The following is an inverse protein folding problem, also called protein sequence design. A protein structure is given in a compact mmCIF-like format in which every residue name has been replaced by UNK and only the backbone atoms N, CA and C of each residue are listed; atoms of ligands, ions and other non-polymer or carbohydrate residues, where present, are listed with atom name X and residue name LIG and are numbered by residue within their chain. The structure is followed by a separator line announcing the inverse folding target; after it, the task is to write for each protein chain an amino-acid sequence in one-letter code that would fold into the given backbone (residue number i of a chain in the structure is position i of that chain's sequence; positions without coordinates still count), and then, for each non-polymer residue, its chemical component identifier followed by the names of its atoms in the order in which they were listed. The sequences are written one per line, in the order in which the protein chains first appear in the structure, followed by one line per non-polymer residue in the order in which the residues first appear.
data_IF_915714564468
#
_entry.id   IF_915714564468
#
_cell.length_a   1.000
_cell.length_b   1.000
_cell.length_c   1.000
_cell.angle_alpha   90.00
_cell.angle_beta   90.00
_cell.angle_gamma   90.00
#
_symmetry.space_group_name_H-M   'P 1'
#
loop_
_entity.id
_entity.type
_entity.pdbx_description
1 polymer ?
#
# COMPACT_ATOMS: atom_id res chain seq x y z
N UNK A 1 31.24 28.20 -19.34
CA UNK A 1 30.09 26.95 -19.75
C UNK A 1 29.69 26.64 -18.16
N UNK A 2 28.58 27.08 -17.59
CA UNK A 2 28.15 26.88 -15.92
C UNK A 2 26.56 25.89 -16.44
N UNK A 3 26.72 24.40 -16.98
CA UNK A 3 25.84 23.59 -17.10
C UNK A 3 26.22 22.53 -16.41
N UNK A 4 25.78 22.27 -15.13
CA UNK A 4 25.85 21.18 -14.49
C UNK A 4 25.68 20.91 -13.26
N UNK A 5 24.91 22.42 -12.62
CA UNK A 5 24.44 22.33 -11.19
C UNK A 5 23.19 21.74 -10.56
N UNK A 6 22.62 22.33 -11.80
CA UNK A 6 20.75 22.22 -11.85
C UNK A 6 20.01 21.14 -11.60
N UNK A 7 20.66 20.05 -12.08
CA UNK A 7 20.10 18.42 -12.07
C UNK A 7 19.97 17.74 -10.89
N UNK A 8 20.93 17.75 -10.04
CA UNK A 8 21.53 17.18 -8.75
C UNK A 8 20.01 17.89 -8.04
N UNK A 9 20.12 19.06 -7.66
CA UNK A 9 18.66 19.86 -6.91
C UNK A 9 17.64 19.18 -7.15
N UNK A 10 17.65 19.44 -8.48
CA UNK A 10 16.04 18.41 -8.57
C UNK A 10 15.32 17.17 -8.44
N UNK A 11 16.48 16.36 -8.99
CA UNK A 11 16.75 15.08 -8.00
C UNK A 11 16.51 14.90 -7.00
N UNK A 12 17.24 15.58 -5.88
CA UNK A 12 17.11 15.45 -4.70
C UNK A 12 15.59 15.45 -3.64
N UNK A 13 15.46 17.21 -4.38
CA UNK A 13 13.95 17.23 -4.04
C UNK A 13 12.93 16.58 -4.33
N UNK A 14 13.14 15.90 -5.71
CA UNK A 14 12.08 14.63 -6.07
C UNK A 14 12.08 13.04 -5.44
N UNK A 15 13.27 13.19 -4.73
CA UNK A 15 13.61 12.07 -4.04
C UNK A 15 13.04 12.13 -2.55
N UNK A 16 13.54 13.67 -1.97
CA UNK A 16 12.56 13.53 -0.57
C UNK A 16 11.16 14.24 -0.70
N UNK A 17 10.66 14.49 -1.68
CA UNK A 17 8.84 14.35 -2.08
C UNK A 17 8.47 12.57 -2.49
N UNK A 18 9.13 12.18 -3.26
CA UNK A 18 8.06 10.31 -3.51
C UNK A 18 8.82 9.65 -1.64
N UNK A 19 9.58 10.07 -1.36
CA UNK A 19 10.29 9.38 -0.05
C UNK A 19 8.88 9.89 0.90
N UNK A 20 8.83 11.08 1.40
CA UNK A 20 7.71 11.68 2.05
C UNK A 20 6.29 11.22 1.85
N UNK A 21 5.40 11.59 0.62
CA UNK A 21 4.74 11.14 0.26
C UNK A 21 4.36 9.61 0.27
N UNK A 22 5.33 8.66 0.12
CA UNK A 22 4.94 6.91 -0.13
C UNK A 22 5.23 6.99 1.63
N UNK A 23 5.88 7.51 2.22
CA UNK A 23 5.58 7.33 3.97
C UNK A 23 4.17 7.94 4.56
N UNK A 24 3.92 8.72 4.15
CA UNK A 24 2.63 9.50 4.64
C UNK A 24 1.67 8.44 4.17
N UNK A 25 1.61 8.03 2.75
CA UNK A 25 0.29 7.46 2.19
C UNK A 25 0.54 5.79 2.86
N UNK A 26 1.88 5.05 3.48
CA UNK A 26 1.63 3.93 4.01
C UNK A 26 1.15 4.34 5.39
N UNK A 27 1.58 4.99 6.19
CA UNK A 27 0.85 5.52 7.79
C UNK A 27 -0.27 5.64 7.84
N UNK A 28 -0.63 6.37 6.66
CA UNK A 28 -2.26 6.44 6.44
C UNK A 28 -3.06 4.86 5.86
N UNK A 29 -2.82 4.34 5.25
CA UNK A 29 -2.79 3.15 4.84
C UNK A 29 -2.91 2.15 6.58
N UNK A 30 -1.98 2.73 6.90
CA UNK A 30 -1.70 1.44 8.31
C UNK A 30 -2.71 1.47 9.30
N UNK A 31 -2.55 2.92 9.92
CA UNK A 31 -3.39 3.48 10.76
C UNK A 31 -4.94 3.43 10.41
N UNK A 32 -5.91 3.05 8.83
CA UNK A 32 -6.83 2.60 8.49
C UNK A 32 -7.34 1.43 8.52
N UNK A 33 -6.14 0.13 8.37
CA UNK A 33 -6.62 -1.30 8.35
C UNK A 33 -6.16 -1.90 9.48
N UNK A 34 -5.07 -1.27 10.08
CA UNK A 34 -4.67 -2.18 11.50
C UNK A 34 -5.23 -2.69 12.77
N UNK A 35 -6.31 -2.59 12.40
CA UNK A 35 -7.95 -2.65 13.45
C UNK A 35 -8.83 -3.62 12.82
N UNK A 36 -8.15 -3.91 11.56
CA UNK A 36 -9.43 -4.01 10.78
C UNK A 36 -9.20 -5.90 10.55
N UNK A 37 -10.33 -6.79 10.20
CA UNK A 37 -10.63 -7.70 10.60
C UNK A 37 -10.05 -8.24 8.34
N UNK A 38 -9.68 -8.47 8.20
CA UNK A 38 -9.37 -9.18 6.69
C UNK A 38 -10.18 -10.50 6.09
N UNK A 39 -10.85 -9.94 4.98
CA UNK A 39 -11.92 -10.81 5.01
C UNK A 39 -11.25 -11.73 3.56
N UNK A 40 -10.62 -10.67 3.08
CA UNK A 40 -10.03 -11.49 1.20
C UNK A 40 -8.64 -10.73 0.93
N UNK A 41 -7.86 -11.42 0.41
CA UNK A 41 -7.17 -10.88 -0.53
C UNK A 41 -6.99 -11.37 -2.28
N UNK A 42 -7.40 -10.24 -2.90
CA UNK A 42 -8.19 -10.92 -4.89
C UNK A 42 -9.04 -11.52 -4.10
N UNK A 43 -8.69 -13.01 -4.84
CA UNK A 43 -9.82 -14.00 -4.45
C UNK A 43 -9.33 -15.08 -3.75
N UNK A 44 -8.18 -14.67 -2.50
CA UNK A 44 -8.45 -15.62 -1.65
C UNK A 44 -8.99 -15.40 -0.65
N UNK A 45 -9.35 -16.53 0.15
CA UNK A 45 -10.32 -16.04 1.56
C UNK A 45 -9.09 -16.53 2.56
N UNK A 46 -9.64 -16.58 3.65
CA UNK A 46 -9.14 -16.92 4.94
C UNK A 46 -8.28 -18.54 4.62
N UNK A 47 -9.14 -19.18 4.06
CA UNK A 47 -8.87 -20.72 4.13
C UNK A 47 -7.37 -20.71 3.07
N UNK A 48 -7.80 -20.44 1.62
CA UNK A 48 -6.73 -19.90 1.31
C UNK A 48 -5.09 -19.39 1.77
N UNK A 49 -4.89 -18.58 2.82
CA UNK A 49 -4.09 -17.88 3.64
C UNK A 49 -3.86 -19.00 4.68
N UNK A 50 -4.56 -20.17 5.24
CA UNK A 50 -3.95 -20.60 6.16
C UNK A 50 -2.95 -21.46 5.67
N UNK A 51 -4.00 -22.00 4.30
CA UNK A 51 -3.03 -23.55 4.20
C UNK A 51 -1.74 -22.88 3.27
N UNK A 52 -0.95 -21.44 2.99
CA UNK A 52 -0.46 -21.23 2.47
C UNK A 52 0.70 -20.77 3.72
N UNK A 53 -0.19 -20.96 5.06
CA UNK A 53 0.84 -20.67 5.79
C UNK A 53 2.02 -19.23 6.12
N UNK A 54 3.08 -19.43 6.24
CA UNK A 54 4.36 -18.72 6.02
C UNK A 54 4.55 -17.76 4.58
N UNK A 55 3.65 -18.13 3.82
CA UNK A 55 4.32 -18.10 2.39
C UNK A 55 3.21 -16.47 2.30
N UNK A 56 1.84 -16.82 3.06
CA UNK A 56 0.56 -16.23 3.00
C UNK A 56 -0.12 -16.27 1.68
N UNK A 57 -0.93 -15.33 1.24
CA UNK A 57 -1.45 -15.20 -0.36
C UNK A 57 -1.27 -13.55 -0.57
N UNK A 58 -1.61 -13.47 -2.01
CA UNK A 58 -1.33 -12.70 -2.35
C UNK A 58 -2.05 -11.62 -3.80
N UNK A 59 -2.51 -10.90 -3.92
CA UNK A 59 -3.67 -10.02 -4.91
C UNK A 59 -3.56 -8.68 -4.56
N UNK A 60 -4.31 -7.54 -5.88
CA UNK A 60 -4.33 -6.56 -5.63
C UNK A 60 -5.30 -5.60 -5.08
N UNK A 61 -6.24 -6.41 -4.57
CA UNK A 61 -7.22 -5.65 -3.67
C UNK A 61 -7.00 -6.95 -1.91
N UNK A 62 -7.49 -6.24 -1.64
CA UNK A 62 -7.43 -6.41 0.36
C UNK A 62 -9.33 -5.89 0.78
N UNK A 63 -9.88 -6.95 0.92
CA UNK A 63 -11.30 -6.36 1.65
C UNK A 63 -11.00 -6.66 3.51
N UNK A 64 -11.49 -5.98 3.83
CA UNK A 64 -11.59 -5.96 5.66
C UNK A 64 -12.49 -5.41 5.97
N UNK A 65 -12.86 -5.95 7.16
CA UNK A 65 -14.30 -5.64 8.35
C UNK A 65 -13.70 -4.92 9.33
N UNK A 66 -14.80 -3.49 9.54
CA UNK A 66 -13.86 -3.21 10.87
C UNK A 66 -15.67 -3.09 11.58
N UNK A 67 -15.39 -2.27 12.76
CA UNK A 67 -16.95 -1.74 13.64
C UNK A 67 -17.65 -0.31 12.84
N UNK A 68 -17.34 0.01 11.98
CA UNK A 68 -17.81 0.87 10.67
C UNK A 68 -18.30 0.05 9.33
N UNK A 69 -18.09 -1.02 9.48
CA UNK A 69 -18.50 -1.91 8.13
C UNK A 69 -17.07 -2.39 6.87
N UNK A 70 -17.78 -3.33 5.89
CA UNK A 70 -16.87 -3.49 4.91
C UNK A 70 -16.12 -2.38 4.21
N UNK A 71 -15.23 -2.46 3.73
CA UNK A 71 -14.30 -1.67 2.81
C UNK A 71 -13.03 -2.73 2.03
N UNK A 72 -12.77 -2.13 0.58
CA UNK A 72 -12.36 -2.74 -0.05
C UNK A 72 -11.14 -1.74 -0.19
N UNK A 73 -9.36 -2.06 -0.52
CA UNK A 73 -8.62 -1.55 -0.72
C UNK A 73 -7.82 -1.83 -1.99
N UNK A 74 -7.82 -0.85 -2.94
CA UNK A 74 -7.55 -1.42 -4.22
C UNK A 74 -6.49 -0.10 -4.69
N UNK A 75 -6.02 -0.20 -6.29
CA UNK A 75 -5.42 0.56 -6.62
C UNK A 75 -6.65 1.31 -7.59
N UNK A 76 -7.01 2.84 -7.60
CA UNK A 76 -8.09 3.29 -8.25
C UNK A 76 -7.40 4.49 -9.27
N UNK A 77 -7.05 4.22 -10.39
CA UNK A 77 -6.24 4.85 -11.21
C UNK A 77 -4.78 5.07 -11.19
N UNK A 78 -4.57 5.95 -10.09
CA UNK A 78 -3.17 6.48 -9.87
C UNK A 78 -3.30 6.55 -8.33
N UNK A 79 -4.18 5.87 -7.86
CA UNK A 79 -3.96 6.49 -6.21
C UNK A 79 -5.10 5.26 -5.53
N UNK A 80 -4.27 5.02 -4.00
CA UNK A 80 -4.77 3.65 -3.16
C UNK A 80 -6.08 4.65 -2.42
N UNK A 81 -6.87 3.78 -2.72
CA UNK A 81 -8.81 3.85 -2.48
C UNK A 81 -8.58 3.05 -1.38
N UNK A 82 -9.83 3.05 -0.33
CA UNK A 82 -10.39 2.23 0.29
C UNK A 82 -11.66 2.84 -0.22
N UNK A 83 -12.45 1.57 -1.09
CA UNK A 83 -13.86 1.92 -1.26
C UNK A 83 -14.77 1.45 -0.32
N UNK A 84 -15.72 1.96 0.41
CA UNK A 84 -17.04 1.64 1.41
C UNK A 84 -18.19 2.15 1.16
N UNK A 85 -18.95 2.81 1.63
CA UNK A 85 -19.72 3.63 1.02
C UNK A 85 -19.72 4.72 0.18
N UNK A 86 -18.30 5.24 0.84
CA UNK A 86 -17.78 6.95 0.49
C UNK A 86 -16.09 6.34 0.18
N UNK A 87 -15.60 6.58 -1.13
CA UNK A 87 -14.09 6.34 -1.50
C UNK A 87 -13.36 7.31 -0.81
N UNK A 88 -12.49 6.71 0.26
CA UNK A 88 -11.51 7.85 0.53
C UNK A 88 -10.36 7.11 -0.07
N UNK A 89 -9.52 8.13 -0.89
CA UNK A 89 -7.88 8.22 -1.23
C UNK A 89 -7.61 8.40 0.03
N UNK A 90 -5.96 7.06 -0.05
CA UNK A 90 -4.99 7.15 1.61
C UNK A 90 -3.56 7.50 0.96
N UNK A 91 -3.62 7.44 -0.37
CA UNK A 91 -2.49 8.53 -0.92
C UNK A 91 -2.38 9.82 -1.60
N UNK A 92 -1.88 10.50 -1.28
CA UNK A 92 -1.79 12.24 -1.71
C UNK A 92 -2.15 12.12 -3.29
N UNK A 93 -2.36 13.34 -3.40
CA UNK A 93 -2.72 13.77 -5.06
C UNK A 93 -1.75 14.20 -5.75
N UNK A 94 -0.36 14.33 -5.28
CA UNK A 94 0.41 15.10 -5.54
C UNK A 94 1.71 13.78 -6.30
N UNK A 95 1.42 12.15 -5.62
CA UNK A 95 2.42 11.41 -6.42
C UNK A 95 1.48 10.15 -6.78
N UNK A 96 2.01 9.36 -8.33
CA UNK A 96 1.04 8.64 -8.93
C UNK A 96 1.35 7.16 -8.77
N UNK A 97 0.85 6.49 -8.19
CA UNK A 97 0.90 5.18 -7.59
C UNK A 97 0.65 4.41 -8.90
N UNK A 98 1.12 3.36 -9.46
CA UNK A 98 1.33 2.70 -10.37
C UNK A 98 1.30 1.21 -10.42
N UNK A 99 0.96 0.90 -8.67
CA UNK A 99 1.17 -0.91 -8.71
C UNK A 99 0.42 -0.28 -7.37
N UNK A 100 -0.22 -1.37 -6.59
CA UNK A 100 -0.68 -1.96 -5.23
C UNK A 100 -0.32 -3.26 -5.28
N UNK A 101 0.23 -4.13 -4.38
CA UNK A 101 0.07 -5.78 -3.81
C UNK A 101 -0.08 -5.97 -2.54
N UNK A 102 -1.10 -6.34 -2.08
CA UNK A 102 -1.11 -7.47 -0.68
C UNK A 102 -1.04 -8.40 -0.46
N UNK A 103 0.15 -8.89 0.41
CA UNK A 103 0.28 -10.48 1.03
C UNK A 103 -0.09 -10.30 2.06
N UNK A 104 -1.41 -11.24 2.54
CA UNK A 104 -2.12 -11.91 3.45
C UNK A 104 -1.26 -12.82 4.36
N UNK A 105 -0.24 -13.20 5.15
CA UNK A 105 0.35 -13.75 5.57
C UNK A 105 -1.07 -14.29 7.31
N UNK A 106 -1.17 -15.83 6.97
CA UNK A 106 -2.04 -16.20 8.57
C UNK A 106 -1.20 -17.43 8.93
N UNK A 107 -0.84 -17.23 10.07
CA UNK A 107 0.03 -18.46 10.91
C UNK A 107 -1.38 -18.54 12.18
N UNK A 108 -1.46 -19.95 12.30
CA UNK A 108 -2.17 -20.78 13.45
C UNK A 108 -1.77 -19.93 14.48
N UNK A 109 -2.58 -19.56 15.58
CA UNK A 109 -2.19 -19.14 16.75
C UNK A 109 -1.20 -17.50 17.02
N UNK A 110 -1.09 -16.96 16.01
CA UNK A 110 -0.93 -16.01 15.75
C UNK A 110 -1.70 -14.55 14.94
N UNK A 111 -1.91 -13.34 15.20
CA UNK A 111 -2.26 -12.48 14.66
C UNK A 111 -1.69 -12.62 12.80
N UNK A 112 -2.72 -12.30 12.37
CA UNK A 112 -2.40 -12.76 11.19
C UNK A 112 -1.58 -11.13 10.40
N UNK A 113 -0.58 -11.48 9.11
CA UNK A 113 -0.19 -9.65 8.87
C UNK A 113 -0.10 -9.80 7.87
N UNK A 114 -0.79 -8.05 7.64
CA UNK A 114 -0.82 -7.97 6.32
C UNK A 114 0.53 -7.15 5.56
N UNK A 115 1.09 -7.30 4.08
CA UNK A 115 1.92 -7.05 4.03
C UNK A 115 1.84 -5.96 2.90
N UNK A 116 1.92 -4.48 2.92
CA UNK A 116 1.57 -3.89 2.03
C UNK A 116 2.75 -3.47 0.90
N UNK A 117 2.86 -3.54 -0.80
CA UNK A 117 4.06 -2.75 -1.42
C UNK A 117 2.71 -1.99 -2.47
N UNK A 118 3.27 -0.64 -2.87
CA UNK A 118 3.08 -0.07 -3.88
C UNK A 118 4.26 0.40 -4.53
N UNK A 119 3.82 1.05 -5.98
CA UNK A 119 5.02 1.86 -6.58
C UNK A 119 4.69 2.87 -6.61
N UNK A 120 5.31 4.08 -6.32
CA UNK A 120 5.67 5.12 -6.75
C UNK A 120 5.68 5.51 -8.08
N UNK A 121 5.46 6.98 -9.26
CA UNK A 121 5.92 7.05 -10.13
C UNK A 121 6.17 8.41 -10.03
N UNK A 122 7.20 9.24 -10.15
CA UNK A 122 7.33 10.63 -10.08
C UNK A 122 8.06 10.97 -11.54
N UNK A 123 7.31 11.56 -12.46
CA UNK A 123 7.73 12.08 -13.29
C UNK A 123 8.75 13.29 -12.96
N UNK A 124 10.32 13.07 -13.25
CA UNK A 124 11.22 13.87 -12.86
C UNK A 124 11.26 14.90 -14.16
N UNK A 125 11.65 16.12 -13.93
CA UNK A 125 12.20 16.94 -14.11
C UNK A 125 13.42 16.53 -15.69
N UNK A 126 13.31 16.42 -16.86
CA UNK A 126 13.63 15.68 -18.38
C UNK A 126 13.83 14.80 -18.58
N UNK A 127 12.77 14.01 -18.43
CA UNK A 127 11.95 13.23 -18.89
C UNK A 127 12.23 11.23 -18.52
N UNK A 128 12.98 11.57 -17.60
CA UNK A 128 13.12 10.09 -16.38
C UNK A 128 11.59 9.63 -15.14
N UNK A 129 11.75 8.44 -15.75
CA UNK A 129 10.56 8.41 -14.25
C UNK A 129 11.51 8.08 -13.50
N UNK A 130 11.15 8.40 -11.84
CA UNK A 130 12.07 7.70 -11.05
C UNK A 130 10.57 6.98 -10.27
N UNK A 131 10.87 5.51 -9.93
CA UNK A 131 10.41 4.78 -9.26
C UNK A 131 10.32 4.13 -8.07
N UNK A 132 9.81 4.36 -7.31
CA UNK A 132 10.01 3.69 -5.87
C UNK A 132 9.33 2.87 -5.06
N UNK A 133 9.72 2.31 -5.05
CA UNK A 133 8.76 0.22 -4.07
C UNK A 133 8.72 0.49 -2.42
N UNK A 134 7.66 1.12 -2.05
CA UNK A 134 7.18 1.28 -0.67
C UNK A 134 6.69 -0.40 -0.07
N UNK A 135 7.42 -1.13 1.15
CA UNK A 135 6.75 -2.26 1.58
C UNK A 135 6.47 -2.34 3.45
N UNK A 136 5.76 -2.75 3.67
CA UNK A 136 5.68 -2.97 5.14
C UNK A 136 4.48 -4.00 5.17
N UNK A 137 5.01 -4.31 6.81
CA UNK A 137 4.35 -5.84 7.03
C UNK A 137 3.27 -5.14 8.22
N UNK A 138 2.07 -5.32 8.44
CA UNK A 138 1.56 -4.57 9.89
C UNK A 138 0.67 -5.40 10.24
N UNK A 139 0.54 -5.83 11.38
CA UNK A 139 -0.14 -6.72 11.95
C UNK A 139 -1.60 -6.46 12.53
N UNK A 140 -2.25 -7.16 12.02
CA UNK A 140 -3.49 -6.97 11.58
C UNK A 140 -4.51 -7.58 13.48
N UNK A 141 -4.49 -6.91 13.96
CA UNK A 141 -4.93 -7.14 15.80
C UNK A 141 -6.27 -7.54 15.90
N UNK A 142 -7.49 -7.53 14.72
CA UNK A 142 -8.19 -7.85 14.96
C UNK A 142 -8.86 -9.31 13.78
N UNK A 143 -7.35 -9.91 12.83
CA UNK A 143 -7.46 -10.62 11.94
C UNK A 143 -7.08 -11.45 12.46
N UNK A 144 -6.80 -12.96 13.00
CA UNK A 144 -6.41 -14.29 13.50
C UNK A 144 -6.47 -14.51 14.75
N UNK A 145 -7.12 -15.16 14.86
CA UNK A 145 -6.57 -16.02 15.98
C UNK A 145 -6.91 -17.46 15.93
#
# INVERSE_FOLDING_TARGET
MLFRTLGSRGQNQADININQAGSQAMESIEQSIRFATVDAVGANTRASCLAAGSSGVSGDTVAVSDSWGASTYSLDTSRIASVAAVTKYLSTPDVVVSAVSFTWICVSGSYDKLRISFDIDDPVVAGEVMKRNFKRDINMYNSGI
#
